data_IF_321138877076
#
_entry.id   IF_321138877076
#
_cell.length_a   1.000
_cell.length_b   1.000
_cell.length_c   1.000
_cell.angle_alpha   90.00
_cell.angle_beta   90.00
_cell.angle_gamma   90.00
#
_symmetry.space_group_name_H-M   'P 1'
#
loop_
_entity.id
_entity.type
_entity.pdbx_description
1 polymer ?
#
# COMPACT_ATOMS: atom_id res chain seq x y z
N UNK A 1 25.69 0.33 6.87
CA UNK A 1 25.15 -0.53 8.56
C UNK A 1 25.18 -1.59 7.64
N UNK A 2 25.43 -2.61 8.44
CA UNK A 2 25.47 -4.09 8.56
C UNK A 2 24.06 -4.56 9.65
N UNK A 3 23.92 -5.94 9.00
CA UNK A 3 23.05 -6.56 10.15
C UNK A 3 23.15 -6.75 11.12
N UNK A 4 24.47 -6.86 11.84
CA UNK A 4 24.86 -7.29 13.31
C UNK A 4 24.98 -5.74 13.59
N UNK A 5 25.71 -4.61 13.18
CA UNK A 5 24.90 -3.22 13.58
C UNK A 5 24.17 -2.92 13.62
N UNK A 6 23.02 -3.03 12.93
CA UNK A 6 21.63 -2.91 12.75
C UNK A 6 20.61 -3.65 14.25
N UNK A 7 20.89 -5.03 14.11
CA UNK A 7 20.61 -5.37 15.58
C UNK A 7 20.78 -5.13 16.86
N UNK A 8 22.82 -4.79 17.03
CA UNK A 8 22.95 -3.84 17.95
C UNK A 8 22.74 -3.04 18.73
N UNK A 9 22.27 -1.97 17.72
CA UNK A 9 21.84 -0.56 17.97
C UNK A 9 20.23 -0.36 17.92
N UNK A 10 19.55 -1.47 17.52
CA UNK A 10 18.01 -1.30 17.65
C UNK A 10 18.04 -0.93 19.33
N UNK A 11 17.98 -1.58 19.94
CA UNK A 11 17.65 -1.14 21.73
C UNK A 11 17.89 0.48 21.71
N UNK A 12 18.59 0.68 21.51
CA UNK A 12 19.34 2.31 21.96
C UNK A 12 18.67 3.26 21.23
N UNK A 13 18.10 3.14 19.58
CA UNK A 13 17.61 3.48 18.73
C UNK A 13 16.40 3.85 19.56
N UNK A 14 15.52 2.49 19.88
CA UNK A 14 14.50 2.52 20.19
C UNK A 14 14.19 3.63 21.66
N UNK A 15 15.06 3.89 22.70
CA UNK A 15 15.54 4.52 23.50
C UNK A 15 15.43 6.17 22.88
N UNK A 16 16.23 6.42 22.04
CA UNK A 16 15.86 7.86 21.62
C UNK A 16 14.96 8.47 20.83
N UNK A 17 13.86 7.11 20.22
CA UNK A 17 12.62 7.90 20.55
C UNK A 17 11.55 8.44 21.49
N UNK A 18 12.26 8.30 22.68
CA UNK A 18 11.65 8.90 23.80
C UNK A 18 12.43 10.40 24.31
N UNK A 19 13.41 10.52 23.72
CA UNK A 19 14.08 11.65 23.89
C UNK A 19 13.52 13.38 24.26
N UNK A 20 13.86 13.97 25.12
CA UNK A 20 12.85 15.03 25.20
C UNK A 20 13.64 16.32 23.94
N UNK A 21 14.31 15.64 23.25
CA UNK A 21 14.98 17.11 22.38
C UNK A 21 14.56 16.62 20.83
N UNK A 22 13.67 16.70 20.53
CA UNK A 22 12.98 16.70 19.35
C UNK A 22 13.60 16.51 17.69
N UNK A 23 14.44 17.24 17.79
CA UNK A 23 15.76 16.64 17.08
C UNK A 23 16.09 14.77 16.82
N UNK A 24 16.04 14.69 18.29
CA UNK A 24 16.90 13.22 18.46
C UNK A 24 15.62 12.64 18.15
N UNK A 25 14.44 12.63 18.31
CA UNK A 25 13.67 11.55 18.07
C UNK A 25 13.28 11.47 16.65
N UNK A 26 13.08 12.56 15.64
CA UNK A 26 13.19 12.57 14.33
C UNK A 26 14.34 11.86 13.92
N UNK A 27 15.46 11.81 14.16
CA UNK A 27 16.65 11.33 13.76
C UNK A 27 16.77 9.66 14.41
N UNK A 28 16.05 9.56 15.24
CA UNK A 28 15.91 8.07 15.58
C UNK A 28 14.71 6.98 14.59
N UNK A 29 13.84 7.98 14.25
CA UNK A 29 12.71 7.30 13.50
C UNK A 29 13.41 7.35 12.11
N UNK A 30 14.33 8.47 11.75
CA UNK A 30 15.08 7.87 10.28
C UNK A 30 15.93 7.01 10.23
N UNK A 31 16.66 6.79 11.20
CA UNK A 31 17.50 5.73 11.53
C UNK A 31 17.34 4.28 11.66
N UNK A 32 15.72 4.28 12.27
CA UNK A 32 14.88 3.25 12.54
C UNK A 32 14.64 2.26 11.09
N UNK A 33 13.99 3.38 10.00
CA UNK A 33 13.88 3.03 8.96
C UNK A 33 15.22 1.57 8.48
N UNK A 34 16.60 2.57 8.29
CA UNK A 34 17.33 1.97 7.81
C UNK A 34 17.90 0.36 8.53
N UNK A 35 17.33 0.44 10.02
CA UNK A 35 17.47 -0.78 10.63
C UNK A 35 16.88 -1.62 9.85
N UNK A 36 15.25 -1.77 9.88
CA UNK A 36 14.41 -2.86 9.05
C UNK A 36 14.77 -2.91 7.80
N UNK A 37 15.71 -2.38 7.31
CA UNK A 37 16.40 -2.67 5.68
C UNK A 37 16.93 -3.40 5.99
N UNK A 38 17.77 -3.73 7.02
CA UNK A 38 18.93 -4.29 7.63
C UNK A 38 18.37 -5.78 8.69
N UNK A 39 17.93 -5.48 9.55
CA UNK A 39 17.01 -6.47 10.58
C UNK A 39 15.69 -6.19 10.44
N UNK A 40 14.93 -6.94 9.38
CA UNK A 40 13.77 -6.72 9.28
C UNK A 40 12.64 -7.40 10.39
N UNK A 41 13.36 -8.05 11.15
CA UNK A 41 13.07 -8.86 12.32
C UNK A 41 12.21 -7.82 13.73
N UNK A 42 13.19 -6.75 13.58
CA UNK A 42 12.20 -5.70 14.10
C UNK A 42 11.60 -5.07 14.23
N UNK A 43 11.20 -5.04 12.95
CA UNK A 43 10.17 -4.11 12.38
C UNK A 43 8.09 -4.18 13.27
N UNK A 44 8.43 -5.74 13.19
CA UNK A 44 6.90 -6.00 14.25
C UNK A 44 6.76 -5.62 15.55
N UNK A 45 8.21 -5.38 16.39
CA UNK A 45 7.84 -5.39 17.77
C UNK A 45 8.47 -3.81 17.88
N UNK A 46 8.55 -2.84 16.86
CA UNK A 46 8.78 -1.83 16.78
C UNK A 46 7.82 -1.31 16.58
N UNK A 47 6.65 -1.54 15.66
CA UNK A 47 6.29 -0.61 14.89
C UNK A 47 5.28 0.15 16.13
N UNK A 48 4.50 -0.64 17.12
CA UNK A 48 3.45 0.51 18.09
C UNK A 48 4.39 1.66 18.81
N UNK A 49 5.79 1.67 18.91
CA UNK A 49 6.58 2.76 18.82
C UNK A 49 6.61 3.47 17.90
N UNK A 50 6.55 3.14 17.16
CA UNK A 50 6.64 4.03 15.25
C UNK A 50 5.51 4.57 15.30
N UNK A 51 4.47 3.98 15.52
CA UNK A 51 2.94 4.10 15.43
C UNK A 51 2.95 5.62 15.97
N UNK A 52 3.18 5.87 17.82
CA UNK A 52 2.99 6.66 18.48
C UNK A 52 4.04 8.00 18.38
N UNK A 53 4.91 8.10 17.29
CA UNK A 53 5.23 9.61 16.50
C UNK A 53 4.42 9.92 15.43
N UNK A 54 3.29 8.90 15.38
CA UNK A 54 2.25 10.10 14.26
C UNK A 54 1.66 11.00 15.47
N UNK A 55 1.38 10.50 16.47
CA UNK A 55 1.04 11.95 17.29
C UNK A 55 2.48 12.80 18.35
N UNK A 56 3.47 12.68 17.86
CA UNK A 56 4.43 13.10 18.46
C UNK A 56 4.25 14.98 17.93
N UNK A 57 4.48 15.96 19.34
CA UNK A 57 3.99 16.94 19.43
C UNK A 57 4.58 18.26 18.26
N UNK A 58 5.73 17.45 18.09
CA UNK A 58 6.49 18.24 17.40
C UNK A 58 6.22 18.17 15.53
N UNK A 59 6.10 18.53 14.53
CA UNK A 59 5.36 18.33 13.41
C UNK A 59 6.76 17.33 12.65
N UNK A 60 8.04 18.24 13.27
CA UNK A 60 9.25 17.20 12.06
C UNK A 60 9.52 15.78 12.29
N UNK A 61 9.18 15.59 13.68
CA UNK A 61 9.22 14.58 14.04
C UNK A 61 8.01 13.25 13.40
N UNK A 62 6.66 14.41 13.57
CA UNK A 62 5.41 13.37 12.55
C UNK A 62 5.81 12.92 11.20
N UNK A 63 5.96 13.78 10.31
CA UNK A 63 6.17 13.96 9.32
C UNK A 63 7.34 13.04 9.17
N UNK A 64 8.84 12.67 9.48
CA UNK A 64 9.53 11.42 9.58
C UNK A 64 8.70 10.35 9.81
N UNK A 65 7.71 10.37 10.76
CA UNK A 65 7.03 8.77 11.15
C UNK A 65 6.49 8.55 9.80
N UNK A 66 5.72 10.00 9.55
CA UNK A 66 4.57 9.37 8.00
C UNK A 66 5.22 9.23 7.00
N UNK A 67 6.67 9.67 6.48
CA UNK A 67 7.41 9.18 5.72
C UNK A 67 7.94 7.65 6.03
N UNK A 68 8.52 7.38 6.82
CA UNK A 68 8.93 6.11 6.95
C UNK A 68 7.81 5.17 6.87
N UNK A 69 6.74 5.18 7.51
CA UNK A 69 5.72 4.20 7.31
C UNK A 69 5.32 4.28 6.07
N UNK A 70 4.98 5.19 5.14
CA UNK A 70 5.02 5.23 3.48
C UNK A 70 5.97 4.75 3.19
N UNK A 71 7.30 4.67 3.85
CA UNK A 71 8.10 3.98 2.38
C UNK A 71 8.23 2.23 2.78
N UNK A 72 8.08 1.52 3.94
CA UNK A 72 7.85 0.88 4.81
C UNK A 72 6.46 0.20 3.80
N UNK A 73 5.27 0.88 3.81
CA UNK A 73 4.22 0.43 2.91
C UNK A 73 4.42 0.29 1.70
N UNK A 74 5.11 0.86 0.85
CA UNK A 74 5.64 0.73 -0.41
C UNK A 74 6.36 -0.38 -1.02
N UNK A 75 7.25 -0.54 0.40
CA UNK A 75 8.23 -1.48 0.44
C UNK A 75 7.67 -3.12 0.31
N UNK A 76 6.90 -3.22 1.17
CA UNK A 76 5.89 -4.04 1.56
C UNK A 76 5.34 -4.56 0.11
N UNK A 77 4.26 -3.78 -0.61
CA UNK A 77 3.90 -4.01 -1.62
C UNK A 77 4.47 -4.65 -2.41
N UNK A 78 5.85 -4.16 -2.71
CA UNK A 78 6.76 -4.15 -4.21
C UNK A 78 7.35 -5.68 -3.58
N UNK A 79 7.58 -5.76 -2.55
CA UNK A 79 8.19 -7.07 -1.99
C UNK A 79 7.29 -8.17 -2.19
N UNK A 80 5.94 -8.11 -1.74
CA UNK A 80 4.68 -8.99 -1.56
C UNK A 80 4.71 -9.32 -3.27
N UNK A 81 4.28 -8.51 -4.02
CA UNK A 81 4.11 -8.40 -6.01
C UNK A 81 5.32 -9.15 -6.97
N UNK A 82 6.41 -8.91 -6.15
CA UNK A 82 7.54 -9.22 -6.53
C UNK A 82 8.00 -10.74 -6.20
N UNK A 83 7.45 -11.23 -5.12
CA UNK A 83 7.71 -12.44 -5.07
C UNK A 83 6.21 -13.30 -4.94
N UNK A 84 5.12 -12.44 -5.58
CA UNK A 84 3.74 -13.46 -5.84
C UNK A 84 4.18 -13.46 -7.44
N UNK A 85 4.86 -12.53 -8.41
CA UNK A 85 4.98 -12.85 -9.70
C UNK A 85 5.95 -14.41 -9.85
N UNK A 86 7.36 -13.98 -8.82
CA UNK A 86 8.31 -15.51 -9.05
C UNK A 86 7.25 -16.41 -8.59
N UNK A 87 6.31 -16.64 -7.67
CA UNK A 87 5.73 -17.19 -7.58
C UNK A 87 4.93 -17.97 -8.78
N UNK A 88 4.23 -17.44 -9.44
CA UNK A 88 3.30 -17.68 -10.94
C UNK A 88 4.10 -18.15 -11.45
N UNK A 89 4.94 -17.04 -12.00
CA UNK A 89 6.04 -17.87 -13.23
C UNK A 89 6.68 -19.40 -12.80
N UNK A 90 6.96 -19.76 -11.52
CA UNK A 90 7.08 -21.12 -11.41
C UNK A 90 5.82 -22.01 -11.52
N UNK A 91 4.63 -21.46 -11.36
CA UNK A 91 3.62 -22.31 -12.12
C UNK A 91 2.91 -22.75 -13.07
N UNK A 92 3.14 -21.20 -13.66
CA UNK A 92 3.36 -21.57 -15.56
C UNK A 92 4.24 -22.48 -15.60
N UNK A 93 5.47 -22.68 -15.52
CA UNK A 93 6.84 -23.13 -16.13
C UNK A 93 6.02 -24.77 -15.67
N UNK A 94 4.99 -25.57 -14.92
CA UNK A 94 4.66 -26.59 -14.17
C UNK A 94 3.17 -26.98 -14.89
N UNK A 95 2.48 -25.32 -15.41
CA UNK A 95 1.18 -25.84 -16.26
C UNK A 95 -0.11 -26.22 -14.83
N UNK A 96 0.73 -25.52 -13.99
CA UNK A 96 -0.26 -25.80 -12.58
C UNK A 96 -1.24 -24.58 -12.20
N UNK A 97 -2.55 -24.50 -12.15
CA UNK A 97 -3.33 -23.15 -11.81
C UNK A 97 -3.01 -22.59 -10.25
N UNK A 98 -2.81 -21.19 -10.60
CA UNK A 98 -2.88 -20.63 -9.52
C UNK A 98 -4.10 -19.63 -9.06
N UNK A 99 -5.04 -19.90 -9.28
CA UNK A 99 -6.92 -19.74 -8.91
C UNK A 99 -6.84 -19.72 -7.63
N UNK A 100 -6.76 -20.76 -6.80
CA UNK A 100 -6.85 -20.86 -5.54
C UNK A 100 -5.90 -19.73 -4.49
N UNK A 101 -4.82 -19.40 -4.92
CA UNK A 101 -3.80 -18.26 -4.60
C UNK A 101 -4.14 -17.20 -5.05
N UNK A 102 -4.66 -16.46 -5.83
CA UNK A 102 -4.89 -15.05 -6.37
C UNK A 102 -6.44 -15.14 -5.62
N UNK A 103 -7.30 -15.63 -5.78
CA UNK A 103 -8.49 -15.63 -4.53
C UNK A 103 -8.04 -15.22 -2.94
N UNK A 104 -7.14 -15.83 -2.52
CA UNK A 104 -6.17 -16.01 -1.38
C UNK A 104 -5.87 -14.80 -1.36
N UNK A 105 -5.25 -14.03 -1.91
CA UNK A 105 -4.36 -12.66 -2.10
C UNK A 105 -5.08 -11.51 -2.13
N UNK A 106 -5.88 -11.39 -2.96
CA UNK A 106 -6.93 -10.72 -2.83
C UNK A 106 -8.50 -10.81 -2.13
N UNK A 107 -8.25 -11.40 -1.15
CA UNK A 107 -9.32 -11.90 -0.08
C UNK A 107 -8.44 -10.84 1.08
N UNK A 108 -9.97 -9.91 1.21
CA UNK A 108 -9.54 -8.36 2.42
C UNK A 108 -10.51 -7.22 1.68
N UNK A 109 -11.38 -7.05 2.80
CA UNK A 109 -11.95 -6.00 3.13
C UNK A 109 -11.45 -4.91 3.00
N UNK A 110 -11.34 -4.01 2.27
CA UNK A 110 -10.33 -2.54 2.42
C UNK A 110 -11.75 -1.80 3.46
N UNK A 111 -11.12 -1.71 4.80
CA UNK A 111 -11.82 -1.11 5.70
C UNK A 111 -12.24 0.49 4.85
N UNK A 112 -13.42 0.78 4.67
CA UNK A 112 -13.95 2.36 4.18
C UNK A 112 -13.20 3.08 5.06
N UNK A 113 -12.40 4.70 4.60
CA UNK A 113 -12.51 5.46 4.80
C UNK A 113 -13.26 6.05 6.39
N UNK A 114 -13.22 6.00 7.75
CA UNK A 114 -14.32 6.20 8.11
C UNK A 114 -15.03 7.07 7.99
N UNK A 115 -16.35 7.20 8.01
CA UNK A 115 -17.01 8.44 7.66
C UNK A 115 -16.76 10.06 8.45
N UNK A 116 -16.22 10.26 9.59
CA UNK A 116 -15.83 11.20 10.27
C UNK A 116 -14.69 11.77 10.07
N UNK A 117 -13.51 11.19 9.40
CA UNK A 117 -12.43 11.43 8.82
C UNK A 117 -12.27 11.80 7.33
N UNK A 118 -13.41 11.02 6.62
CA UNK A 118 -14.04 11.73 5.38
C UNK A 118 -14.51 12.96 5.59
N UNK A 119 -15.10 13.73 6.12
CA UNK A 119 -15.33 15.37 6.47
C UNK A 119 -14.36 15.79 6.91
N UNK A 120 -13.30 15.90 7.67
CA UNK A 120 -12.32 16.22 7.43
C UNK A 120 -11.36 16.62 6.58
N UNK A 121 -11.37 15.81 5.23
CA UNK A 121 -10.88 16.34 4.29
C UNK A 121 -11.71 17.61 2.90
N UNK A 122 -11.13 18.51 3.54
CA UNK A 122 -11.54 19.63 2.34
C UNK A 122 -11.51 19.88 1.28
N UNK A 123 -12.87 19.82 0.74
CA UNK A 123 -12.81 20.04 -0.45
C UNK A 123 -11.91 20.88 -1.82
N UNK A 124 -10.53 20.36 -2.37
CA UNK A 124 -10.15 21.60 -3.15
C UNK A 124 -10.76 22.27 -3.99
N UNK A 125 -10.61 23.52 -4.18
CA UNK A 125 -10.67 24.45 -5.60
C UNK A 125 -10.45 23.63 -6.47
N UNK A 126 -11.54 23.36 -7.36
CA UNK A 126 -11.39 23.10 -8.57
C UNK A 126 -11.16 21.70 -8.72
N UNK A 127 -11.48 20.77 -8.06
CA UNK A 127 -11.55 19.78 -8.17
C UNK A 127 -13.26 18.83 -8.69
N UNK A 128 -13.00 18.08 -9.90
CA UNK A 128 -13.36 18.09 -10.82
C UNK A 128 -13.92 15.85 -10.43
N UNK A 129 -14.35 15.71 -10.22
CA UNK A 129 -15.32 14.23 -9.54
C UNK A 129 -15.03 13.03 -10.88
N UNK A 130 -15.54 14.06 -12.14
CA UNK A 130 -16.18 13.37 -12.85
C UNK A 130 -14.88 13.00 -13.79
N UNK A 131 -14.35 14.19 -14.31
CA UNK A 131 -13.08 14.30 -14.86
C UNK A 131 -11.98 12.56 -14.50
N UNK A 132 -11.50 12.41 -15.88
CA UNK A 132 -10.47 11.36 -15.90
C UNK A 132 -9.06 11.88 -14.94
N UNK A 133 -8.90 10.81 -14.62
CA UNK A 133 -7.30 10.83 -13.62
C UNK A 133 -6.44 11.00 -14.62
N UNK A 134 -6.35 10.33 -15.82
CA UNK A 134 -5.84 9.79 -16.57
C UNK A 134 -6.70 9.35 -17.85
N UNK A 135 -5.78 9.77 -18.72
CA UNK A 135 -6.56 9.76 -20.43
C UNK A 135 -6.85 8.33 -20.39
N UNK A 136 -7.95 8.18 -21.16
CA UNK A 136 -8.36 6.82 -20.68
C UNK A 136 -7.80 6.12 -22.32
N UNK A 137 -7.62 4.78 -21.58
CA UNK A 137 -6.90 3.83 -22.36
C UNK A 137 -7.78 3.69 -24.05
N UNK A 138 -6.95 3.73 -24.94
CA UNK A 138 -7.98 3.77 -26.45
C UNK A 138 -8.72 2.65 -26.45
N UNK A 139 -9.80 2.14 -26.96
CA UNK A 139 -10.44 1.19 -26.95
C UNK A 139 -9.69 0.62 -27.57
N UNK A 140 -8.97 -0.57 -27.39
CA UNK A 140 -8.16 -1.40 -28.70
C UNK A 140 -9.44 -2.06 -29.21
N UNK A 141 -10.54 -1.76 -29.15
CA UNK A 141 -11.51 -2.47 -30.43
C UNK A 141 -11.32 -1.79 -31.97
N UNK A 142 -10.64 -1.04 -32.22
CA UNK A 142 -9.80 -0.94 -33.26
C UNK A 142 -8.44 -1.36 -34.27
N UNK A 143 -7.74 -2.45 -33.02
CA UNK A 143 -6.69 -2.72 -33.91
C UNK A 143 -6.21 -4.45 -34.06
N UNK A 144 -7.68 -4.83 -33.91
CA UNK A 144 -7.81 -6.43 -34.91
C UNK A 144 -8.13 -6.73 -35.88
N UNK A 145 -7.92 -5.56 -37.07
CA UNK A 145 -8.02 -5.65 -38.32
C UNK A 145 -6.60 -6.34 -38.68
N UNK A 146 -6.22 -7.63 -39.10
CA UNK A 146 -5.66 -8.21 -39.97
C UNK A 146 -4.38 -9.29 -39.19
N UNK A 147 -4.83 -9.66 -38.55
CA UNK A 147 -4.17 -11.44 -38.75
C UNK A 147 -5.15 -12.64 -38.34
N UNK A 148 -4.72 -13.41 -39.32
CA UNK A 148 -6.12 -14.49 -39.30
C UNK A 148 -5.45 -15.80 -38.68
N UNK A 149 -6.60 -16.63 -38.18
CA UNK A 149 -6.33 -17.95 -37.79
C UNK A 149 -5.17 -18.71 -36.72
N UNK A 150 -5.23 -18.76 -35.26
CA UNK A 150 -6.42 -19.97 -34.86
C UNK A 150 -6.32 -20.03 -33.54
N UNK A 151 -7.55 -20.60 -33.21
CA UNK A 151 -8.05 -21.04 -31.79
C UNK A 151 -7.38 -20.39 -30.58
N UNK A 152 -8.30 -20.32 -29.67
CA UNK A 152 -8.48 -20.27 -28.18
C UNK A 152 -7.49 -19.65 -27.02
N UNK A 153 -7.52 -18.36 -27.23
CA UNK A 153 -6.79 -17.74 -26.19
C UNK A 153 -8.12 -16.46 -25.82
N UNK A 154 -8.76 -16.62 -24.68
CA UNK A 154 -9.61 -15.44 -24.33
C UNK A 154 -8.49 -14.65 -22.98
N UNK A 155 -7.89 -13.53 -23.72
CA UNK A 155 -7.16 -12.89 -22.98
C UNK A 155 -8.20 -11.99 -21.76
N UNK A 156 -8.35 -12.63 -20.44
CA UNK A 156 -9.44 -12.44 -19.11
C UNK A 156 -8.56 -10.89 -18.64
N UNK A 157 -8.53 -10.19 -19.39
CA UNK A 157 -8.86 -8.84 -18.78
C UNK A 157 -10.19 -8.46 -18.24
N UNK A 158 -10.67 -8.71 -17.11
CA UNK A 158 -12.60 -8.31 -16.81
C UNK A 158 -12.06 -6.37 -17.09
N UNK A 159 -12.71 -5.58 -17.07
CA UNK A 159 -12.86 -3.93 -17.11
C UNK A 159 -13.38 -4.00 -15.84
N UNK A 160 -12.92 -3.15 -14.88
CA UNK A 160 -13.25 -2.51 -13.46
C UNK A 160 -14.47 -1.58 -13.34
N UNK A 161 -15.14 -2.21 -14.53
CA UNK A 161 -16.32 -1.71 -14.97
C UNK A 161 -17.85 -1.65 -14.17
N UNK A 162 -17.75 -2.35 -12.98
CA UNK A 162 -18.71 -2.95 -12.10
C UNK A 162 -18.97 -2.64 -10.49
N UNK A 163 -17.89 -1.32 -10.14
CA UNK A 163 -17.88 -0.95 -8.96
C UNK A 163 -18.99 0.27 -8.30
N UNK A 164 -19.80 0.50 -9.67
CA UNK A 164 -20.78 1.74 -9.35
C UNK A 164 -22.11 1.06 -9.26
N UNK A 165 -22.45 0.30 -9.23
CA UNK A 165 -23.94 -0.25 -9.25
C UNK A 165 -24.42 -1.05 -7.68
N UNK A 166 -23.28 -1.52 -7.32
CA UNK A 166 -23.57 -1.99 -5.35
C UNK A 166 -23.55 -1.55 -4.28
N UNK A 167 -23.72 0.14 -4.50
CA UNK A 167 -23.46 0.89 -2.64
C UNK A 167 -24.99 1.71 -3.33
N UNK A 168 -26.38 1.17 -3.28
CA UNK A 168 -27.66 1.28 -3.03
C UNK A 168 -27.75 2.02 -1.54
N UNK A 169 -27.38 3.45 -1.76
CA UNK A 169 -27.86 4.50 -0.12
C UNK A 169 -28.99 3.93 0.34
N UNK A 170 -29.55 2.74 1.50
CA UNK A 170 -30.40 3.15 1.60
C UNK A 170 -31.21 4.18 2.43
N UNK A 171 -31.50 5.27 2.06
CA UNK A 171 -32.32 6.93 2.20
C UNK A 171 -33.34 6.21 3.05
N UNK A 172 -33.20 6.32 4.39
CA UNK A 172 -34.23 5.93 5.50
C UNK A 172 -34.95 7.39 5.91
N UNK A 173 -36.35 7.65 5.07
CA UNK A 173 -37.11 8.66 5.76
C UNK A 173 -37.27 8.47 7.17
N UNK A 174 -37.08 9.55 7.99
CA UNK A 174 -37.48 9.71 9.05
C UNK A 174 -38.81 11.11 8.84
N UNK A 175 -40.14 10.62 9.05
CA UNK A 175 -40.91 11.46 9.67
C UNK A 175 -40.84 12.47 10.22
#
# INVERSE_FOLDING_TARGET
MSPDLARDLHSDILSLLTSTRPYVRKKAVLILYKVFLKYPDALRPSFPRLKEKLEDPDPGVQSAAVNVISDLEVQERASVVTQFVRYALKHLEKNESLLEELSIFTQGDLNPVAPKAQKKVPIPEGLDLDEWINEPLEDDSKSSSSLSSSDDEKVLFVPIGGFREKFQFQEKEKV
#
